data_IF_559650961130
#
_entry.id   IF_559650961130
#
_cell.length_a   1.000
_cell.length_b   1.000
_cell.length_c   1.000
_cell.angle_alpha   90.00
_cell.angle_beta   90.00
_cell.angle_gamma   90.00
#
_symmetry.space_group_name_H-M   'P 1'
#
loop_
_entity.id
_entity.type
_entity.pdbx_description
1 polymer ?
#
# COMPACT_ATOMS: atom_id res chain seq x y z
N UNK A 1 8.67 2.95 -19.03
CA UNK A 1 8.76 1.80 -18.77
C UNK A 1 9.20 1.42 -20.61
N UNK A 2 10.54 1.60 -20.71
CA UNK A 2 10.55 1.55 -22.37
C UNK A 2 11.12 -0.02 -22.44
N UNK A 3 10.80 -0.50 -23.33
CA UNK A 3 11.25 -2.19 -23.57
C UNK A 3 10.54 -3.12 -22.94
N UNK A 4 9.58 -2.82 -22.53
CA UNK A 4 8.53 -4.22 -21.88
C UNK A 4 8.28 -5.06 -22.32
N UNK A 5 7.55 -4.56 -23.66
CA UNK A 5 6.50 -5.45 -24.73
C UNK A 5 7.54 -6.35 -25.37
N UNK A 6 9.35 -5.72 -25.52
CA UNK A 6 9.86 -6.58 -25.86
C UNK A 6 11.29 -7.55 -24.91
N UNK A 7 11.03 -7.36 -23.67
CA UNK A 7 11.36 -7.87 -23.31
C UNK A 7 10.62 -9.74 -22.68
N UNK A 8 9.02 -9.36 -22.91
CA UNK A 8 7.69 -10.57 -22.24
C UNK A 8 7.52 -11.02 -24.00
N UNK A 9 7.99 -10.40 -25.36
CA UNK A 9 8.24 -11.29 -26.32
C UNK A 9 9.33 -12.02 -26.39
N UNK A 10 10.23 -11.72 -25.82
CA UNK A 10 11.67 -12.75 -25.88
C UNK A 10 11.44 -13.73 -24.68
N UNK A 11 11.06 -13.35 -23.39
CA UNK A 11 10.20 -14.12 -22.51
C UNK A 11 9.65 -15.31 -22.98
N UNK A 12 8.49 -14.71 -23.81
CA UNK A 12 7.49 -16.21 -24.52
C UNK A 12 8.30 -17.03 -25.80
N UNK A 13 9.09 -16.36 -26.19
CA UNK A 13 9.89 -16.20 -27.40
C UNK A 13 10.83 -18.11 -26.55
N UNK A 14 11.12 -17.96 -25.76
CA UNK A 14 11.76 -19.10 -24.83
C UNK A 14 10.73 -19.70 -24.02
N UNK A 15 9.50 -20.09 -24.65
CA UNK A 15 8.59 -20.98 -23.77
C UNK A 15 8.58 -21.16 -22.29
N UNK A 16 8.85 -19.35 -21.94
CA UNK A 16 8.72 -18.62 -20.23
C UNK A 16 7.65 -18.08 -20.42
N UNK A 17 7.42 -18.22 -18.78
CA UNK A 17 6.44 -16.80 -18.32
C UNK A 17 6.87 -16.55 -16.94
N UNK A 18 6.35 -15.14 -16.29
CA UNK A 18 6.38 -14.95 -14.95
C UNK A 18 5.13 -15.48 -14.54
N UNK A 19 5.47 -15.97 -13.28
CA UNK A 19 4.70 -17.25 -12.81
C UNK A 19 4.31 -16.57 -11.01
N UNK A 20 2.97 -16.30 -10.76
CA UNK A 20 2.29 -15.27 -9.93
C UNK A 20 1.69 -16.36 -8.64
N UNK A 21 1.98 -15.63 -7.75
CA UNK A 21 0.60 -16.33 -6.45
C UNK A 21 0.18 -15.17 -6.28
N UNK A 22 -1.23 -15.27 -5.78
CA UNK A 22 -1.83 -14.00 -5.57
C UNK A 22 -2.80 -14.66 -4.34
N UNK A 23 -2.60 -13.60 -3.62
CA UNK A 23 -3.04 -13.93 -1.67
C UNK A 23 -4.05 -12.75 -1.85
N UNK A 24 -5.39 -13.23 -1.29
CA UNK A 24 -6.82 -12.64 -1.18
C UNK A 24 -7.34 -12.61 -2.93
N UNK A 25 -8.70 -13.61 -3.09
CA UNK A 25 -9.70 -13.36 -3.67
C UNK A 25 -10.79 -12.59 -4.03
N UNK A 26 -10.66 -12.03 -3.13
CA UNK A 26 -12.05 -10.49 -2.85
C UNK A 26 -11.87 -9.76 -4.43
N UNK A 27 -13.18 -8.79 -4.56
CA UNK A 27 -13.10 -7.96 -5.45
C UNK A 27 -11.63 -7.63 -6.14
N UNK A 28 -10.81 -7.03 -5.57
CA UNK A 28 -9.30 -6.60 -6.81
C UNK A 28 -8.24 -7.84 -6.47
N UNK A 29 -8.44 -8.87 -6.13
CA UNK A 29 -7.66 -10.35 -6.41
C UNK A 29 -8.36 -10.92 -7.61
N UNK A 30 -9.98 -11.11 -7.53
CA UNK A 30 -10.35 -11.42 -9.12
C UNK A 30 -10.01 -10.89 -9.88
N UNK A 31 -9.77 -9.55 -9.77
CA UNK A 31 -9.57 -8.60 -11.03
C UNK A 31 -7.96 -8.88 -11.50
N UNK A 32 -7.14 -8.98 -10.37
CA UNK A 32 -6.03 -8.96 -10.95
C UNK A 32 -5.59 -10.52 -11.70
N UNK A 33 -6.47 -11.12 -11.03
CA UNK A 33 -6.25 -12.33 -11.57
C UNK A 33 -6.73 -12.76 -13.10
N UNK A 34 -7.91 -12.13 -13.88
CA UNK A 34 -8.47 -11.71 -14.30
C UNK A 34 -7.77 -11.04 -15.23
N UNK A 35 -7.19 -10.10 -14.88
CA UNK A 35 -6.37 -9.38 -15.86
C UNK A 35 -5.22 -10.10 -16.28
N UNK A 36 -3.90 -10.43 -15.29
CA UNK A 36 -2.87 -11.41 -15.52
C UNK A 36 -3.43 -12.41 -16.77
N UNK A 37 -4.35 -13.13 -16.25
CA UNK A 37 -4.52 -14.56 -18.04
C UNK A 37 -4.52 -13.58 -18.85
N UNK A 38 -4.83 -12.70 -18.88
CA UNK A 38 -5.42 -11.61 -20.41
C UNK A 38 -3.98 -11.54 -20.78
N UNK A 39 -2.81 -11.19 -20.12
CA UNK A 39 -1.94 -10.73 -20.57
C UNK A 39 -0.47 -12.26 -20.90
N UNK A 40 -0.29 -11.91 -21.94
CA UNK A 40 0.58 -13.09 -22.71
C UNK A 40 2.24 -12.67 -21.71
N UNK A 41 2.52 -13.91 -21.17
CA UNK A 41 3.79 -14.11 -20.97
C UNK A 41 3.60 -14.26 -19.12
N UNK A 42 2.59 -14.18 -18.74
CA UNK A 42 1.88 -13.92 -17.34
C UNK A 42 1.33 -15.43 -17.03
N UNK A 43 1.51 -16.17 -15.75
CA UNK A 43 0.70 -17.29 -15.42
C UNK A 43 0.92 -17.56 -13.74
N UNK A 44 -1.05 -17.69 -13.65
CA UNK A 44 -1.16 -17.26 -12.14
C UNK A 44 -0.82 -18.79 -11.91
N UNK A 45 -0.03 -19.28 -10.95
CA UNK A 45 0.05 -20.92 -10.60
C UNK A 45 -0.69 -20.84 -9.17
N UNK A 46 -1.01 -20.15 -8.52
CA UNK A 46 -1.33 -20.14 -7.05
C UNK A 46 -2.34 -18.74 -6.90
N UNK A 47 -3.39 -19.58 -6.27
CA UNK A 47 -4.35 -18.30 -5.56
C UNK A 47 -4.59 -19.18 -3.55
N UNK A 48 -4.32 -18.03 -2.96
CA UNK A 48 -4.58 -18.47 -1.49
C UNK A 48 -5.62 -17.59 -0.91
N UNK A 49 -6.49 -18.14 -0.44
CA UNK A 49 -7.98 -17.07 -0.25
C UNK A 49 -7.95 -17.84 1.21
N UNK A 50 -8.39 -17.39 1.95
CA UNK A 50 -9.17 -18.14 3.34
C UNK A 50 -10.61 -18.58 3.84
N UNK A 51 -11.17 -18.25 2.95
CA UNK A 51 -12.60 -18.57 3.01
C UNK A 51 -12.42 -19.14 1.30
N UNK A 52 -12.62 -21.02 1.78
CA UNK A 52 -12.36 -21.71 0.66
C UNK A 52 -13.64 -22.04 0.17
N UNK A 53 -15.10 -21.79 0.82
CA UNK A 53 -16.01 -21.85 0.23
C UNK A 53 -16.62 -21.52 -1.06
N UNK A 54 -15.65 -20.42 -0.94
CA UNK A 54 -16.02 -19.35 -2.49
C UNK A 54 -15.29 -19.58 -3.34
N UNK A 55 -14.03 -20.81 -3.85
CA UNK A 55 -13.68 -21.45 -4.39
C UNK A 55 -14.60 -21.33 -6.23
N UNK A 56 -16.07 -22.26 -5.57
CA UNK A 56 -16.56 -22.23 -6.85
C UNK A 56 -16.95 -20.37 -7.34
N UNK A 57 -17.59 -19.99 -6.47
CA UNK A 57 -17.64 -18.36 -6.96
C UNK A 57 -16.69 -17.28 -7.68
N UNK A 58 -15.29 -18.04 -6.91
CA UNK A 58 -13.95 -17.56 -7.76
C UNK A 58 -13.73 -18.25 -9.35
N UNK A 59 -13.83 -19.39 -9.21
CA UNK A 59 -13.97 -20.45 -10.06
C UNK A 59 -14.86 -19.79 -11.43
N UNK A 60 -16.02 -19.50 -11.06
CA UNK A 60 -17.19 -18.80 -12.20
C UNK A 60 -16.78 -17.43 -12.27
N UNK A 61 -16.00 -16.39 -11.51
CA UNK A 61 -16.02 -15.42 -11.81
C UNK A 61 -14.87 -15.16 -12.62
N UNK A 62 -13.85 -16.15 -12.93
CA UNK A 62 -12.25 -16.04 -13.30
C UNK A 62 -12.41 -17.13 -14.73
N UNK A 63 -13.76 -17.95 -14.91
CA UNK A 63 -13.55 -18.45 -15.71
C UNK A 63 -12.91 -20.46 -16.22
N UNK A 64 -12.58 -20.46 -14.62
CA UNK A 64 -11.62 -21.68 -14.27
C UNK A 64 -12.36 -22.91 -13.68
N UNK A 65 -12.64 -23.90 -15.02
CA UNK A 65 -12.35 -25.22 -14.33
C UNK A 65 -12.40 -25.58 -13.35
N UNK A 66 -13.24 -25.98 -11.89
CA UNK A 66 -12.63 -26.48 -10.79
C UNK A 66 -11.65 -27.29 -11.05
N UNK A 67 -11.69 -28.65 -12.36
CA UNK A 67 -11.07 -29.62 -12.21
C UNK A 67 -9.57 -29.52 -12.34
N UNK A 68 -9.44 -27.98 -12.76
CA UNK A 68 -8.15 -27.50 -13.22
C UNK A 68 -7.35 -26.96 -11.91
N UNK A 69 -8.30 -26.94 -10.78
CA UNK A 69 -7.27 -26.71 -9.71
C UNK A 69 -6.75 -28.03 -8.83
N UNK A 70 -5.91 -27.43 -8.30
CA UNK A 70 -5.01 -28.49 -7.32
C UNK A 70 -5.52 -27.86 -5.75
N UNK A 71 -6.30 -28.54 -4.93
CA UNK A 71 -6.64 -27.80 -3.44
C UNK A 71 -5.43 -28.39 -2.73
N UNK A 72 -4.43 -27.82 -2.17
CA UNK A 72 -3.37 -26.98 -1.13
C UNK A 72 -3.95 -27.45 0.11
N UNK A 73 -4.68 -27.82 1.34
CA UNK A 73 -5.39 -27.08 2.44
C UNK A 73 -4.22 -27.22 3.58
N UNK A 74 -4.18 -26.45 4.35
CA UNK A 74 -3.29 -26.00 5.52
C UNK A 74 -3.15 -27.62 6.52
N UNK A 75 -4.60 -28.26 6.74
CA UNK A 75 -5.35 -29.00 7.30
C UNK A 75 -5.60 -28.77 8.70
N UNK A 76 -5.79 -27.22 8.84
CA UNK A 76 -6.28 -26.32 10.38
C UNK A 76 -5.09 -25.96 10.98
N UNK A 77 -3.86 -25.88 10.41
CA UNK A 77 -2.65 -25.01 11.22
C UNK A 77 -2.79 -23.65 11.04
N UNK A 78 -2.42 -23.35 12.31
CA UNK A 78 -2.39 -21.64 12.76
C UNK A 78 -1.36 -21.42 11.82
N UNK A 79 -1.42 -20.49 10.45
CA UNK A 79 -1.12 -19.58 9.95
C UNK A 79 0.42 -18.78 10.50
N UNK A 80 0.57 -17.96 9.89
CA UNK A 80 1.74 -17.09 10.53
C UNK A 80 1.37 -16.16 11.62
N UNK A 81 0.07 -15.77 11.69
CA UNK A 81 0.12 -14.33 12.09
C UNK A 81 -0.33 -14.16 13.70
N UNK A 82 -0.71 -15.55 14.39
CA UNK A 82 0.13 -15.26 15.54
C UNK A 82 0.99 -16.07 15.97
N UNK A 83 2.01 -16.15 15.64
CA UNK A 83 3.14 -16.50 15.38
C UNK A 83 4.33 -16.00 16.24
N UNK A 84 5.20 -15.82 16.99
CA UNK A 84 6.60 -15.58 17.59
C UNK A 84 7.37 -15.23 16.13
N UNK A 85 7.77 -13.86 15.81
CA UNK A 85 8.35 -13.43 14.64
C UNK A 85 9.80 -14.13 14.41
N UNK A 86 10.41 -14.48 15.87
CA UNK A 86 11.24 -15.35 15.79
C UNK A 86 11.55 -16.98 15.59
N UNK A 87 10.10 -16.95 15.14
CA UNK A 87 9.19 -18.47 15.19
C UNK A 87 9.87 -19.19 13.44
N UNK A 88 8.78 -17.71 13.15
CA UNK A 88 8.89 -17.57 12.20
C UNK A 88 10.15 -17.26 11.00
N UNK A 89 11.25 -16.39 11.52
CA UNK A 89 12.46 -16.51 10.71
C UNK A 89 13.02 -17.74 11.19
N UNK A 90 13.18 -18.24 11.64
CA UNK A 90 13.67 -19.62 12.33
C UNK A 90 12.91 -21.20 11.70
N UNK A 91 12.01 -20.73 10.93
CA UNK A 91 11.88 -21.52 9.89
C UNK A 91 10.96 -22.96 11.07
N UNK A 92 10.36 -22.61 12.31
CA UNK A 92 9.97 -23.23 13.37
C UNK A 92 8.21 -23.68 12.94
N UNK A 93 7.63 -22.21 12.48
CA UNK A 93 6.47 -22.15 11.87
C UNK A 93 6.31 -22.45 10.52
N UNK A 94 6.14 -23.33 10.45
CA UNK A 94 5.63 -24.09 8.91
C UNK A 94 4.22 -24.43 8.73
N UNK A 95 4.12 -24.48 7.39
CA UNK A 95 2.50 -24.85 7.01
C UNK A 95 2.19 -25.73 7.04
N UNK A 96 1.15 -26.89 7.49
CA UNK A 96 0.92 -28.28 7.68
C UNK A 96 1.05 -28.96 6.50
N UNK A 97 1.04 -28.27 5.33
CA UNK A 97 0.91 -28.82 3.59
C UNK A 97 2.49 -29.27 3.67
N UNK A 98 2.04 -30.74 3.48
CA UNK A 98 3.16 -31.51 2.72
C UNK A 98 3.42 -31.64 1.00
N UNK A 99 2.49 -31.42 0.54
CA UNK A 99 2.48 -31.94 -0.74
C UNK A 99 3.04 -31.26 -2.15
N UNK A 100 4.14 -30.77 -1.66
CA UNK A 100 4.94 -29.50 -2.54
C UNK A 100 5.55 -30.26 -3.82
N UNK A 101 5.96 -31.80 -3.30
CA UNK A 101 6.14 -32.04 -5.02
C UNK A 101 4.52 -32.76 -5.93
N UNK A 102 3.81 -32.57 -5.27
CA UNK A 102 2.08 -32.95 -5.97
C UNK A 102 1.92 -31.12 -6.70
N UNK A 103 1.78 -29.99 -5.74
CA UNK A 103 1.36 -29.13 -6.25
C UNK A 103 2.18 -28.75 -7.40
N UNK A 104 4.00 -29.07 -7.37
CA UNK A 104 5.38 -28.56 -8.41
C UNK A 104 4.14 -29.22 -9.79
N UNK A 105 3.99 -30.51 -9.40
CA UNK A 105 3.42 -31.60 -10.67
C UNK A 105 2.29 -31.36 -10.95
N UNK A 106 1.76 -30.53 -10.52
CA UNK A 106 -0.09 -29.79 -10.94
C UNK A 106 0.18 -28.98 -11.58
N UNK A 107 1.25 -27.69 -11.65
CA UNK A 107 1.30 -26.29 -11.93
C UNK A 107 2.08 -26.78 -13.63
N UNK A 108 2.88 -27.57 -13.65
CA UNK A 108 3.63 -28.49 -14.77
C UNK A 108 2.58 -29.27 -15.69
N UNK A 109 1.45 -29.73 -14.71
CA UNK A 109 0.27 -30.02 -15.90
C UNK A 109 -1.11 -29.27 -16.35
N UNK A 110 -0.52 -27.54 -15.94
CA UNK A 110 -1.53 -26.58 -16.08
C UNK A 110 -2.23 -26.47 -15.21
N UNK A 111 -2.67 -26.79 -13.78
CA UNK A 111 -3.51 -26.73 -13.10
C UNK A 111 -3.13 -25.29 -12.02
N UNK A 112 -3.90 -24.73 -11.59
CA UNK A 112 -3.82 -23.31 -10.38
C UNK A 112 -4.01 -24.25 -9.00
N UNK A 113 -2.47 -24.16 -8.13
CA UNK A 113 -3.28 -24.25 -6.72
C UNK A 113 -4.05 -23.51 -5.92
N UNK A 114 -4.97 -24.08 -5.50
CA UNK A 114 -5.31 -23.24 -4.31
C UNK A 114 -5.32 -23.47 -3.01
N UNK A 115 -5.36 -22.73 -2.18
CA UNK A 115 -5.36 -23.22 -0.72
C UNK A 115 -6.05 -22.02 0.31
N UNK A 116 -6.14 -22.33 1.53
CA UNK A 116 -6.16 -21.44 2.71
C UNK A 116 -5.11 -20.88 3.59
N UNK A 117 -3.96 -21.28 3.14
CA UNK A 117 -2.78 -20.50 3.80
C UNK A 117 -2.08 -20.11 2.54
N UNK A 118 -1.59 -18.59 2.62
CA UNK A 118 -0.96 -17.88 2.11
C UNK A 118 0.10 -18.41 2.05
N UNK A 119 0.74 -18.66 3.43
CA UNK A 119 2.65 -19.16 3.54
C UNK A 119 2.97 -20.58 2.91
N UNK A 120 2.07 -21.59 2.33
CA UNK A 120 1.74 -22.15 1.46
C UNK A 120 2.60 -22.30 0.17
N UNK A 121 1.89 -20.45 -0.54
CA UNK A 121 2.39 -20.08 -1.69
C UNK A 121 4.28 -19.81 -1.99
N UNK A 122 4.77 -19.34 -0.63
CA UNK A 122 6.01 -19.20 -0.28
C UNK A 122 6.94 -20.12 -0.77
N UNK A 123 6.26 -21.42 -0.33
CA UNK A 123 7.42 -22.57 -0.34
C UNK A 123 6.83 -23.37 -1.69
N UNK A 124 6.66 -22.88 -2.76
CA UNK A 124 6.15 -23.37 -4.21
C UNK A 124 7.33 -22.95 -4.99
N UNK A 125 8.08 -23.51 -5.31
CA UNK A 125 9.37 -23.38 -5.92
C UNK A 125 9.65 -22.42 -7.51
N UNK A 126 8.21 -23.03 -8.10
CA UNK A 126 7.67 -22.46 -9.19
C UNK A 126 7.46 -20.89 -9.17
N UNK A 127 6.66 -20.40 -8.00
CA UNK A 127 6.01 -19.08 -8.22
C UNK A 127 7.47 -17.95 -8.09
N UNK A 128 7.42 -17.19 -9.38
CA UNK A 128 8.40 -15.81 -9.08
C UNK A 128 8.20 -14.84 -7.98
N UNK A 129 6.41 -14.41 -8.47
CA UNK A 129 6.39 -13.18 -7.35
C UNK A 129 5.10 -13.83 -6.67
N UNK A 130 4.87 -12.93 -5.58
CA UNK A 130 3.56 -13.11 -4.34
C UNK A 130 2.97 -11.89 -4.55
N UNK A 131 1.63 -11.53 -4.82
CA UNK A 131 0.99 -10.65 -4.77
C UNK A 131 -0.25 -10.41 -3.61
N UNK A 132 0.17 -9.42 -3.24
CA UNK A 132 -1.04 -9.19 -1.97
C UNK A 132 -2.16 -8.28 -2.49
N UNK A 133 -3.19 -8.99 -2.27
CA UNK A 133 -4.55 -8.54 -2.50
C UNK A 133 -5.58 -8.29 -1.68
N UNK A 134 -4.79 -8.54 -0.26
CA UNK A 134 -6.08 -9.07 1.12
C UNK A 134 -6.85 -7.70 1.51
N UNK A 135 -6.15 -6.35 1.32
CA UNK A 135 -6.21 -5.29 2.21
C UNK A 135 -6.79 -5.45 3.63
N UNK A 136 -5.45 -6.41 3.98
CA UNK A 136 -5.42 -6.63 5.67
C UNK A 136 -3.95 -6.20 6.19
N UNK A 137 -3.93 -5.39 7.04
CA UNK A 137 -2.77 -4.75 7.70
C UNK A 137 -1.73 -5.73 7.93
N UNK A 138 -2.45 -6.67 8.78
CA UNK A 138 -1.76 -7.90 9.47
C UNK A 138 -1.47 -9.15 8.26
N UNK A 139 -2.11 -9.80 7.84
CA UNK A 139 -2.15 -10.69 6.38
C UNK A 139 -0.97 -10.17 5.73
N UNK A 140 -1.31 -8.63 4.91
CA UNK A 140 -0.27 -8.21 4.24
C UNK A 140 1.34 -8.40 4.46
N UNK A 141 1.76 -8.15 6.11
CA UNK A 141 2.79 -8.16 6.88
C UNK A 141 3.02 -9.55 7.03
N UNK A 142 2.23 -10.71 7.38
CA UNK A 142 2.63 -11.62 6.84
C UNK A 142 3.11 -12.46 5.62
N UNK A 143 2.50 -11.99 4.68
CA UNK A 143 2.35 -11.88 3.40
C UNK A 143 3.51 -11.98 2.73
N UNK A 144 3.99 -10.76 3.07
CA UNK A 144 5.24 -10.05 2.44
C UNK A 144 6.03 -11.02 3.10
N UNK A 145 6.09 -10.81 4.72
CA UNK A 145 7.43 -11.45 5.80
C UNK A 145 7.25 -13.32 5.21
N UNK A 146 6.55 -13.80 5.03
CA UNK A 146 6.61 -15.57 4.40
C UNK A 146 7.01 -15.58 2.74
N UNK A 147 6.34 -15.12 2.25
CA UNK A 147 7.06 -14.81 0.77
C UNK A 147 8.86 -14.45 0.77
N UNK A 148 8.84 -13.27 1.29
CA UNK A 148 10.42 -13.07 1.40
C UNK A 148 11.39 -14.10 2.00
N UNK A 149 11.30 -14.74 2.59
CA UNK A 149 11.65 -16.19 3.45
C UNK A 149 12.22 -17.44 2.66
N UNK A 150 10.34 -17.06 1.57
CA UNK A 150 10.61 -18.24 0.78
C UNK A 150 11.09 -17.94 -0.40
N UNK A 151 11.77 -16.86 -0.64
CA UNK A 151 12.93 -16.34 -1.23
C UNK A 151 11.77 -16.05 -2.53
N UNK A 152 11.01 -15.83 -2.21
CA UNK A 152 10.21 -14.62 -3.57
C UNK A 152 9.60 -13.38 -3.69
N UNK A 153 9.83 -12.96 -4.97
CA UNK A 153 9.19 -11.14 -4.58
C UNK A 153 7.98 -11.01 -4.03
N UNK A 154 7.71 -9.42 -3.72
CA UNK A 154 6.56 -9.20 -3.28
C UNK A 154 6.53 -7.84 -3.57
N UNK A 155 5.14 -8.13 -4.77
CA UNK A 155 4.14 -6.53 -4.71
C UNK A 155 3.16 -6.84 -3.90
N UNK A 156 3.11 -5.84 -3.80
CA UNK A 156 2.02 -5.51 -2.40
C UNK A 156 0.81 -4.05 -2.72
N UNK A 157 -0.65 -4.70 -2.82
CA UNK A 157 -1.57 -3.70 -2.90
C UNK A 157 -1.84 -3.29 -1.17
N UNK A 158 -1.30 -3.44 -0.32
CA UNK A 158 -1.46 -3.48 1.02
C UNK A 158 -1.03 -1.35 1.73
N UNK A 159 -1.22 -0.54 1.04
CA UNK A 159 -0.44 0.73 1.43
C UNK A 159 -0.37 0.76 2.79
N UNK A 160 -1.78 0.06 3.75
CA UNK A 160 -1.59 0.57 5.15
C UNK A 160 -0.62 -0.61 5.84
N UNK A 161 -0.08 -1.93 4.97
CA UNK A 161 0.78 -2.57 6.14
C UNK A 161 2.74 -1.91 5.50
N UNK A 162 2.66 -1.13 4.20
CA UNK A 162 3.47 -0.96 4.11
C UNK A 162 4.27 0.76 5.16
N UNK A 163 2.61 1.48 5.29
CA UNK A 163 3.55 2.51 5.95
C UNK A 163 3.29 2.13 7.40
N UNK A 164 2.95 0.56 7.83
CA UNK A 164 3.29 0.46 9.23
C UNK A 164 4.24 0.01 9.87
N UNK A 165 4.74 -1.45 8.48
CA UNK A 165 6.25 -2.29 8.85
C UNK A 165 7.26 -2.25 6.97
N UNK A 166 6.13 -1.92 6.54
CA UNK A 166 7.17 -1.63 4.78
C UNK A 166 9.01 -1.06 5.20
N UNK A 167 9.43 -0.35 6.08
CA UNK A 167 10.75 -0.41 6.16
C UNK A 167 11.90 -1.57 6.28
N UNK A 168 11.08 -2.42 7.29
CA UNK A 168 11.40 -3.64 7.75
C UNK A 168 11.46 -4.59 6.57
N UNK A 169 10.42 -5.15 6.16
CA UNK A 169 10.09 -5.67 5.00
C UNK A 169 11.29 -5.33 3.75
N UNK A 170 11.43 -3.96 3.35
CA UNK A 170 12.40 -3.91 2.29
C UNK A 170 13.52 -3.94 2.75
N UNK A 171 13.78 -3.93 4.41
CA UNK A 171 15.43 -4.14 4.86
C UNK A 171 15.50 -5.79 4.72
N UNK A 172 14.72 -6.46 4.75
CA UNK A 172 14.62 -8.18 4.42
C UNK A 172 14.96 -8.80 3.17
N UNK A 173 13.94 -8.12 2.01
CA UNK A 173 14.41 -8.54 0.90
C UNK A 173 15.87 -7.72 0.45
N UNK A 174 15.97 -6.40 1.14
CA UNK A 174 17.66 -6.10 0.59
C UNK A 174 18.59 -7.32 0.91
N UNK A 175 18.73 -7.92 2.51
CA UNK A 175 19.10 -9.17 2.79
C UNK A 175 19.09 -10.36 1.96
N UNK A 176 18.02 -10.81 1.86
CA UNK A 176 18.01 -11.39 0.74
C UNK A 176 18.22 -11.49 -0.93
N UNK A 177 18.70 -10.11 -1.06
CA UNK A 177 18.48 -9.74 -2.62
C UNK A 177 17.01 -10.16 -3.38
N UNK A 178 16.09 -10.25 -3.25
CA UNK A 178 14.30 -9.96 -3.65
C UNK A 178 13.85 -8.42 -3.39
N UNK A 179 12.92 -8.47 -4.10
CA UNK A 179 12.01 -7.49 -4.75
C UNK A 179 10.97 -7.38 -3.69
N UNK A 180 10.65 -6.28 -2.98
CA UNK A 180 9.45 -5.43 -2.14
C UNK A 180 9.48 -4.25 -2.65
N UNK A 181 7.90 -4.12 -3.05
CA UNK A 181 7.28 -3.16 -3.64
C UNK A 181 5.99 -3.08 -3.50
N UNK A 182 5.20 -1.91 -3.15
CA UNK A 182 4.12 -1.38 -3.77
C UNK A 182 3.44 -1.67 -5.17
N UNK A 183 2.76 -1.63 -5.21
CA UNK A 183 2.28 -1.99 -6.86
C UNK A 183 1.68 -0.59 -7.42
N UNK A 184 1.75 -0.26 -8.70
CA UNK A 184 2.05 1.03 -9.48
C UNK A 184 0.30 0.55 -10.03
N UNK A 185 -0.45 2.18 -10.04
CA UNK A 185 -1.84 2.43 -10.27
C UNK A 185 -2.76 2.97 -9.08
N UNK A 186 -2.45 2.24 -8.09
CA UNK A 186 -2.35 3.81 -6.43
C UNK A 186 -1.41 4.64 -6.74
N UNK A 187 -2.35 6.06 -6.26
CA UNK A 187 -1.68 7.13 -6.21
C UNK A 187 0.04 7.27 -5.43
N UNK A 188 0.06 6.59 -4.72
CA UNK A 188 1.25 6.99 -4.37
C UNK A 188 2.39 6.82 -5.02
N UNK A 189 2.43 5.87 -5.93
CA UNK A 189 3.11 4.94 -6.82
C UNK A 189 3.15 5.83 -8.02
N UNK A 190 2.14 6.46 -8.50
CA UNK A 190 1.82 7.31 -9.73
C UNK A 190 2.70 8.44 -9.10
N UNK A 191 2.51 9.36 -7.85
CA UNK A 191 3.26 10.32 -7.56
C UNK A 191 4.78 10.01 -7.64
N UNK A 192 5.47 8.90 -7.26
CA UNK A 192 6.31 8.47 -7.13
C UNK A 192 7.17 8.53 -8.63
N UNK A 193 6.50 8.66 -9.46
CA UNK A 193 6.88 8.33 -11.29
C UNK A 193 6.98 9.99 -11.25
N UNK A 194 6.46 11.36 -10.83
CA UNK A 194 6.61 12.59 -11.09
C UNK A 194 7.42 13.12 -10.37
N UNK A 195 7.73 12.94 -8.83
CA UNK A 195 8.70 12.75 -8.25
C UNK A 195 10.56 12.40 -8.73
N UNK A 196 10.45 10.92 -8.95
CA UNK A 196 11.36 10.55 -9.25
C UNK A 196 12.04 11.39 -10.66
N UNK A 197 10.93 11.54 -11.36
CA UNK A 197 11.27 12.70 -13.05
C UNK A 197 11.61 14.19 -12.43
N UNK A 198 10.99 14.68 -11.98
CA UNK A 198 10.66 16.10 -11.03
C UNK A 198 12.36 16.17 -10.43
N UNK A 199 12.81 15.27 -9.62
CA UNK A 199 13.98 15.00 -8.65
C UNK A 199 15.70 14.94 -9.25
N UNK A 200 14.92 13.69 -10.33
CA UNK A 200 16.05 13.40 -11.20
C UNK A 200 16.50 14.71 -12.50
N UNK A 201 16.21 15.37 -12.82
CA UNK A 201 16.24 16.63 -12.90
C UNK A 201 17.15 17.59 -12.36
N UNK A 202 17.22 17.48 -10.65
CA UNK A 202 17.74 18.60 -9.75
C UNK A 202 16.47 19.53 -9.49
N UNK A 203 15.46 19.37 -9.87
CA UNK A 203 14.54 20.41 -9.52
C UNK A 203 14.13 20.48 -8.14
N UNK A 204 13.95 21.43 -7.37
CA UNK A 204 13.27 21.52 -6.00
C UNK A 204 12.12 21.12 -6.01
N UNK A 205 11.34 20.29 -4.81
CA UNK A 205 10.00 19.70 -5.28
C UNK A 205 9.85 20.74 -3.66
N UNK A 206 8.11 21.13 -3.95
CA UNK A 206 7.33 21.90 -2.88
C UNK A 206 6.54 21.51 -2.59
N UNK A 207 5.54 20.90 -3.24
CA UNK A 207 4.31 19.77 -3.00
C UNK A 207 4.30 18.70 -3.76
N UNK A 208 3.87 17.59 -3.19
CA UNK A 208 3.74 16.45 -4.22
C UNK A 208 2.13 15.80 -3.37
N UNK A 209 1.12 15.78 -4.34
CA UNK A 209 0.03 15.35 -3.88
C UNK A 209 -0.93 14.64 -4.52
N UNK A 210 -2.33 14.08 -4.09
CA UNK A 210 -3.53 13.56 -4.79
C UNK A 210 -4.40 14.40 -4.47
N UNK A 211 -5.90 14.27 -5.94
CA UNK A 211 -6.67 14.83 -5.65
C UNK A 211 -7.87 13.98 -4.93
N UNK A 212 -9.49 14.43 -3.99
CA UNK A 212 -10.25 13.64 -3.57
C UNK A 212 -11.12 14.45 -4.54
N UNK A 213 -12.10 13.51 -4.52
CA UNK A 213 -13.57 14.38 -5.43
C UNK A 213 -14.72 13.90 -4.28
N UNK A 214 -14.70 13.23 -3.44
CA UNK A 214 -15.69 13.28 -2.47
C UNK A 214 -15.54 14.02 -1.20
N UNK A 215 -16.32 14.63 -0.99
CA UNK A 215 -16.27 15.61 0.28
C UNK A 215 -15.29 15.07 1.42
N UNK A 216 -14.38 15.76 2.34
CA UNK A 216 -13.87 15.08 3.53
C UNK A 216 -15.05 15.24 4.59
N UNK A 217 -15.37 14.08 5.48
CA UNK A 217 -16.12 14.49 6.49
C UNK A 217 -15.59 13.34 8.00
N UNK A 218 -14.46 13.75 8.42
CA UNK A 218 -14.14 13.06 9.58
C UNK A 218 -15.30 12.22 10.43
N UNK A 219 -16.54 12.38 10.42
CA UNK A 219 -17.68 11.41 11.18
C UNK A 219 -18.41 10.66 10.17
N UNK A 220 -17.83 11.19 9.08
CA UNK A 220 -18.61 9.67 8.09
C UNK A 220 -18.61 7.94 8.88
N UNK A 221 -18.90 7.42 8.57
CA UNK A 221 -19.18 5.79 9.06
C UNK A 221 -19.91 4.98 7.96
N UNK A 222 -19.69 3.54 8.25
CA UNK A 222 -20.47 2.70 7.41
C UNK A 222 -21.58 2.99 7.04
N UNK A 223 -22.05 3.33 7.69
CA UNK A 223 -24.05 2.89 8.31
C UNK A 223 -24.68 4.36 6.78
N UNK A 224 -23.74 5.47 7.70
CA UNK A 224 -23.81 6.59 6.78
C UNK A 224 -23.79 6.79 5.36
N UNK A 225 -23.04 6.00 4.91
CA UNK A 225 -22.26 5.60 3.45
C UNK A 225 -22.77 4.82 2.49
N UNK A 226 -23.67 3.68 3.28
CA UNK A 226 -23.95 2.42 2.85
C UNK A 226 -24.46 2.32 1.42
N UNK A 227 -25.84 3.41 1.13
CA UNK A 227 -26.41 4.02 -0.18
C UNK A 227 -25.66 4.33 -1.19
N UNK A 228 -24.33 5.32 -0.64
CA UNK A 228 -23.60 6.41 -1.49
C UNK A 228 -22.18 5.00 -1.85
N UNK A 229 -21.91 4.14 -1.30
CA UNK A 229 -20.81 2.92 -1.50
C UNK A 229 -21.84 1.69 -2.59
N UNK A 230 -22.93 1.29 -2.11
CA UNK A 230 -23.51 0.43 -2.77
C UNK A 230 -23.68 1.02 -4.17
N UNK A 231 -24.78 2.54 -4.75
CA UNK A 231 -24.65 3.22 -5.20
C UNK A 231 -23.16 2.97 -6.57
N UNK A 232 -21.67 3.22 -5.97
CA UNK A 232 -20.54 2.88 -6.18
C UNK A 232 -19.64 1.25 -6.17
N UNK A 233 -20.81 0.44 -6.56
CA UNK A 233 -20.24 -0.94 -6.25
C UNK A 233 -19.11 -1.23 -5.03
N UNK A 234 -18.77 -0.51 -4.14
CA UNK A 234 -18.08 -0.66 -2.95
C UNK A 234 -19.32 -0.64 -1.62
N UNK A 235 -18.18 -1.21 -0.64
CA UNK A 235 -18.22 -1.43 0.67
C UNK A 235 -18.39 0.12 1.23
N UNK A 236 -20.12 -0.06 2.31
CA UNK A 236 -19.38 1.23 3.31
C UNK A 236 -18.45 1.48 4.35
N UNK A 237 -17.63 0.29 4.63
CA UNK A 237 -16.34 0.28 5.51
C UNK A 237 -15.28 1.22 4.27
N UNK A 238 -15.04 0.67 3.31
CA UNK A 238 -14.34 1.52 1.90
C UNK A 238 -14.57 2.42 1.91
N UNK A 239 -15.93 3.21 1.44
CA UNK A 239 -16.07 4.58 1.25
C UNK A 239 -16.25 5.00 2.43
N UNK A 240 -15.92 4.72 3.58
CA UNK A 240 -16.15 5.44 4.61
C UNK A 240 -14.50 5.74 4.95
N UNK A 241 -13.64 4.67 4.56
CA UNK A 241 -11.96 5.25 4.74
C UNK A 241 -11.87 6.00 4.29
N UNK A 242 -12.34 6.43 2.56
CA UNK A 242 -11.87 7.42 1.58
C UNK A 242 -12.50 9.08 1.85
N UNK A 243 -14.00 8.82 2.22
CA UNK A 243 -14.55 9.90 2.91
C UNK A 243 -14.04 10.74 4.12
N UNK A 244 -13.92 9.75 5.45
CA UNK A 244 -13.47 10.24 6.56
C UNK A 244 -11.51 10.91 6.11
N UNK A 245 -11.21 10.49 5.40
CA UNK A 245 -9.79 10.98 4.85
C UNK A 245 -8.84 10.12 5.39
N UNK A 246 -9.01 8.97 5.80
CA UNK A 246 -7.79 8.00 6.25
C UNK A 246 -7.12 7.30 5.10
N UNK A 247 -8.12 7.19 4.45
CA UNK A 247 -6.86 6.72 2.86
C UNK A 247 -6.05 7.55 2.45
N UNK A 248 -6.53 9.44 2.28
CA UNK A 248 -6.01 10.06 1.70
C UNK A 248 -4.45 10.25 3.09
N UNK A 249 -4.00 9.93 3.66
CA UNK A 249 -2.79 9.90 4.57
C UNK A 249 -2.41 8.75 4.77
N UNK A 250 -2.63 7.75 4.39
CA UNK A 250 -2.21 6.81 4.04
C UNK A 250 -0.84 6.44 2.88
N UNK A 251 -1.93 6.92 1.81
CA UNK A 251 -1.19 7.05 0.83
C UNK A 251 -0.08 8.29 0.38
N UNK A 252 -0.57 9.46 1.15
CA UNK A 252 0.73 10.42 1.62
C UNK A 252 1.81 10.01 2.42
N UNK A 253 1.54 9.52 3.11
CA UNK A 253 2.16 8.72 4.11
C UNK A 253 3.16 8.07 3.60
N UNK A 254 2.70 6.81 2.44
CA UNK A 254 3.40 6.02 1.95
C UNK A 254 4.59 6.66 0.95
N UNK A 255 3.68 8.20 0.09
CA UNK A 255 4.52 8.76 -0.68
C UNK A 255 6.04 9.03 0.38
N UNK A 256 5.68 9.98 1.34
CA UNK A 256 6.55 10.44 2.45
C UNK A 256 7.99 9.67 2.72
N UNK A 257 7.24 8.63 2.94
CA UNK A 257 8.26 7.56 3.33
C UNK A 257 9.20 6.21 2.57
N UNK A 258 8.16 6.91 1.39
CA UNK A 258 9.53 6.78 0.09
C UNK A 258 10.04 7.97 -0.54
N UNK A 259 9.98 9.07 -0.14
CA UNK A 259 10.82 10.13 -0.70
C UNK A 259 11.40 11.15 0.11
N UNK A 260 11.12 11.05 1.23
CA UNK A 260 11.64 12.50 2.32
C UNK A 260 10.83 13.55 2.22
N UNK A 261 9.83 13.54 1.43
CA UNK A 261 8.51 14.75 1.63
C UNK A 261 8.27 14.79 2.84
N UNK A 262 7.60 15.97 3.78
CA UNK A 262 6.94 15.73 4.71
C UNK A 262 5.73 16.34 5.01
N UNK A 263 4.49 16.03 5.89
CA UNK A 263 3.27 16.52 6.18
C UNK A 263 3.75 18.08 6.98
N UNK A 264 3.20 19.20 6.08
CA UNK A 264 3.52 20.35 6.60
C UNK A 264 3.12 21.01 8.48
N UNK A 265 1.91 20.13 8.38
CA UNK A 265 0.93 20.03 9.49
C UNK A 265 0.38 18.96 9.92
N UNK A 266 -0.05 18.26 11.29
CA UNK A 266 -0.73 16.95 11.28
C UNK A 266 -1.99 17.02 10.62
N UNK A 267 -2.36 16.16 9.90
CA UNK A 267 -3.95 15.58 8.83
C UNK A 267 -3.29 16.71 7.86
N UNK A 268 -2.40 17.48 7.24
CA UNK A 268 -2.10 17.98 6.07
C UNK A 268 -2.77 19.45 6.31
N UNK A 269 -2.87 20.13 5.30
CA UNK A 269 -3.63 21.71 4.72
C UNK A 269 -4.97 21.06 4.40
N UNK A 270 -4.86 20.03 3.40
CA UNK A 270 -6.05 19.56 2.72
C UNK A 270 -7.15 20.69 1.88
N UNK A 271 -6.42 21.51 1.59
CA UNK A 271 -7.55 22.96 1.19
C UNK A 271 -8.58 22.24 0.01
N UNK A 272 -9.69 23.01 -0.22
CA UNK A 272 -10.53 23.40 -1.34
C UNK A 272 -9.89 23.72 -2.48
N UNK A 273 -9.57 23.22 -3.73
CA UNK A 273 -8.77 24.10 -4.59
C UNK A 273 -8.91 23.27 -5.92
N UNK A 274 -9.20 23.96 -7.25
CA UNK A 274 -9.08 23.74 -8.51
C UNK A 274 -7.51 23.58 -9.07
N UNK A 275 -7.17 22.68 -9.72
CA UNK A 275 -5.93 22.50 -10.61
C UNK A 275 -5.83 23.63 -11.39
N UNK A 276 -6.19 24.98 -11.43
CA UNK A 276 -5.83 25.75 -11.79
C UNK A 276 -5.17 26.56 -10.44
N UNK A 277 -5.82 26.49 -9.16
CA UNK A 277 -5.50 27.12 -8.31
C UNK A 277 -3.99 26.56 -7.45
N UNK A 278 -3.93 25.18 -7.97
CA UNK A 278 -2.88 24.63 -7.13
C UNK A 278 -1.20 25.12 -7.10
N UNK A 279 -1.10 26.17 -7.86
CA UNK A 279 0.69 26.77 -7.91
C UNK A 279 0.21 28.04 -7.01
N UNK A 280 -1.05 28.83 -6.65
CA UNK A 280 -1.07 29.81 -5.87
C UNK A 280 -1.51 29.20 -4.52
N UNK A 281 -1.88 27.97 -4.23
CA UNK A 281 -2.16 27.63 -3.31
C UNK A 281 -1.52 26.79 -2.16
N UNK A 282 -0.39 25.89 -3.00
CA UNK A 282 0.82 25.08 -2.53
C UNK A 282 1.93 25.85 -3.01
N UNK A 283 2.12 27.30 -2.27
CA UNK A 283 3.54 28.00 -2.64
C UNK A 283 3.31 28.20 -0.72
N UNK A 284 4.43 28.97 -0.63
CA UNK A 284 5.30 29.18 0.68
C UNK A 284 4.06 30.47 0.98
N UNK A 285 4.35 30.88 2.32
CA UNK A 285 3.22 32.02 2.60
C UNK A 285 3.87 33.56 2.52
N UNK A 286 5.18 33.61 1.97
CA UNK A 286 6.05 34.47 1.48
C UNK A 286 5.16 34.84 0.20
N UNK A 287 5.02 33.72 -0.47
CA UNK A 287 3.98 33.78 -2.06
C UNK A 287 3.05 34.53 -2.36
N UNK A 288 1.96 34.09 -0.74
CA UNK A 288 0.72 34.24 -0.61
C UNK A 288 0.07 32.73 -0.75
N UNK A 289 0.89 31.64 -0.32
CA UNK A 289 0.30 30.38 -0.43
C UNK A 289 0.00 29.85 1.19
N UNK A 290 -0.12 29.13 1.33
CA UNK A 290 -0.17 28.29 2.69
C UNK A 290 0.32 27.57 3.34
N UNK A 291 1.74 27.35 3.41
CA UNK A 291 2.69 26.64 3.00
C UNK A 291 4.22 27.11 3.82
N UNK A 292 4.09 26.42 5.25
CA UNK A 292 5.81 27.15 5.90
C UNK A 292 7.10 25.85 5.64
N UNK A 293 6.69 24.95 5.37
CA UNK A 293 7.67 24.66 4.65
C UNK A 293 7.70 24.15 3.16
N UNK A 294 8.66 23.74 2.60
CA UNK A 294 8.70 23.26 1.20
C UNK A 294 9.03 21.40 1.17
N UNK A 295 8.69 21.12 -0.07
CA UNK A 295 9.50 19.40 0.09
C UNK A 295 7.99 19.21 1.09
N UNK A 296 6.83 18.79 0.76
CA UNK A 296 5.55 18.93 1.68
C UNK A 296 5.09 17.55 0.78
N UNK A 297 3.98 16.72 1.28
CA UNK A 297 3.09 15.76 0.73
C UNK A 297 1.41 16.68 1.18
N UNK A 298 0.73 16.85 0.53
CA UNK A 298 -0.73 17.07 0.67
C UNK A 298 -1.82 16.61 -0.01
N UNK A 299 -3.01 16.83 -0.25
CA UNK A 299 -4.02 16.64 -0.98
C UNK A 299 -4.72 17.73 -0.92
N UNK A 300 -6.05 17.25 -2.26
CA UNK A 300 -7.04 18.60 -2.58
C UNK A 300 -8.10 17.83 -2.35
N UNK A 301 -9.47 19.09 -1.68
CA UNK A 301 -10.93 18.24 -2.46
C UNK A 301 -11.27 19.34 -3.72
N UNK A 302 -11.40 18.77 -4.90
CA UNK A 302 -11.65 19.55 -5.84
C UNK A 302 -11.63 18.41 -7.27
N UNK A 303 -11.56 19.38 -8.41
CA UNK A 303 -11.28 18.71 -9.56
C UNK A 303 -10.57 18.11 -10.54
N UNK A 304 -9.56 17.05 -9.17
CA UNK A 304 -7.99 16.70 -9.57
C UNK A 304 -8.60 14.99 -9.72
N UNK A 305 -9.27 14.68 -9.03
CA UNK A 305 -9.47 12.66 -8.94
C UNK A 305 -10.16 12.41 -10.43
N UNK A 306 -9.94 11.72 -10.90
CA UNK A 306 -8.85 10.80 -10.79
C UNK A 306 -7.64 11.47 -11.03
N UNK A 307 -6.13 11.22 -10.13
CA UNK A 307 -5.00 12.14 -10.43
C UNK A 307 -4.11 12.35 -9.56
N UNK A 308 -2.94 12.63 -9.64
CA UNK A 308 -1.88 13.22 -8.89
C UNK A 308 -1.33 14.60 -9.22
N UNK A 309 -0.63 15.13 -8.75
CA UNK A 309 0.40 15.99 -8.86
C UNK A 309 1.66 16.47 -7.98
N UNK A 310 2.09 17.27 -8.86
CA UNK A 310 3.60 17.41 -8.26
C UNK A 310 3.64 18.97 -8.65
N UNK A 311 4.61 19.91 -7.61
CA UNK A 311 4.54 21.26 -7.88
C UNK A 311 5.92 21.22 -7.66
N UNK A 312 6.90 22.08 -9.03
CA UNK A 312 8.24 21.89 -8.44
C UNK A 312 9.15 23.25 -8.81
N UNK A 313 9.93 23.78 -8.25
CA UNK A 313 10.93 25.35 -8.52
C UNK A 313 12.09 24.91 -9.16
N UNK A 314 12.17 25.81 -10.08
CA UNK A 314 13.85 26.32 -10.20
C UNK A 314 14.37 27.37 -10.14
N UNK A 315 15.65 27.71 -9.54
CA UNK A 315 16.50 29.17 -9.24
C UNK A 315 17.35 28.92 -10.35
N UNK A 316 17.09 28.41 -11.82
CA UNK A 316 17.81 29.17 -12.83
C UNK A 316 17.57 29.81 -13.69
N UNK A 317 17.75 30.73 -13.55
CA UNK A 317 17.03 31.58 -14.75
C UNK A 317 17.05 31.18 -16.19
N UNK A 318 17.74 30.75 -17.16
CA UNK A 318 17.63 30.03 -17.76
C UNK A 318 16.91 29.10 -18.23
N UNK A 319 16.52 28.18 -17.42
CA UNK A 319 15.46 26.72 -16.91
C UNK A 319 14.13 27.82 -16.92
N UNK A 320 13.99 28.61 -16.15
CA UNK A 320 12.93 29.20 -16.31
C UNK A 320 12.42 29.90 -17.43
N UNK A 321 13.14 30.49 -18.24
CA UNK A 321 13.06 31.18 -19.40
C UNK A 321 12.39 30.03 -20.27
N UNK A 322 13.11 29.01 -20.06
CA UNK A 322 12.83 27.54 -21.15
C UNK A 322 11.27 27.09 -20.64
N UNK A 323 11.03 27.05 -19.33
CA UNK A 323 9.45 26.13 -19.25
C UNK A 323 8.85 27.48 -19.55
N UNK A 324 8.95 28.53 -19.46
CA UNK A 324 7.80 30.19 -20.18
C UNK A 324 7.44 29.53 -21.47
N UNK A 325 8.99 29.58 -22.29
CA UNK A 325 8.64 29.25 -23.51
C UNK A 325 8.41 27.87 -24.04
N UNK A 326 8.61 27.30 -23.28
CA UNK A 326 7.20 25.52 -23.47
C UNK A 326 5.82 26.09 -22.56
N UNK A 327 5.36 27.02 -22.34
CA UNK A 327 4.28 27.11 -21.74
C UNK A 327 3.93 26.60 -20.31
N UNK A 328 4.63 26.38 -19.73
CA UNK A 328 4.62 25.85 -18.31
C UNK A 328 4.08 26.60 -16.76
N UNK A 329 4.35 28.09 -17.41
CA UNK A 329 3.86 28.95 -16.66
C UNK A 329 5.26 30.48 -16.36
N UNK A 330 5.09 31.72 -15.65
CA UNK A 330 5.87 31.92 -15.57
C UNK A 330 6.77 32.07 -14.07
N UNK A 331 6.49 30.78 -13.54
CA UNK A 331 7.52 30.08 -12.38
C UNK A 331 7.30 31.55 -11.09
N UNK A 332 8.18 31.16 -9.88
CA UNK A 332 9.22 30.39 -9.87
C UNK A 332 8.30 28.84 -9.98
N UNK A 333 7.47 28.65 -9.57
CA UNK A 333 6.37 27.62 -9.17
C UNK A 333 5.87 26.66 -10.95
N UNK A 334 6.18 25.52 -11.29
CA UNK A 334 5.40 24.43 -12.24
C UNK A 334 4.93 23.51 -11.58
N UNK A 335 3.57 22.99 -12.57
CA UNK A 335 3.07 22.06 -12.42
C UNK A 335 3.26 20.60 -12.98
N UNK A 336 3.56 19.65 -12.44
CA UNK A 336 3.46 18.30 -13.10
C UNK A 336 1.97 17.52 -12.77
N UNK A 337 0.99 17.18 -13.97
CA UNK A 337 -0.76 16.48 -13.52
C UNK A 337 -0.78 15.19 -14.34
N UNK A 338 -1.01 14.45 -13.39
CA UNK A 338 -0.83 13.25 -14.21
C UNK A 338 -2.68 12.69 -14.15
N UNK A 339 -3.34 13.35 -14.79
CA UNK A 339 -4.75 12.92 -14.76
C UNK A 339 -5.83 11.97 -15.12
N UNK A 340 -5.00 10.75 -14.45
CA UNK A 340 -5.19 8.91 -14.16
C UNK A 340 -4.46 8.55 -13.25
N UNK A 341 -4.94 7.40 -12.90
CA UNK A 341 -3.85 6.44 -12.42
C UNK A 341 -4.90 5.41 -12.14
N UNK A 342 -4.45 3.70 -12.03
CA UNK A 342 -5.48 2.73 -12.69
C UNK A 342 -5.08 1.48 -11.88
N UNK A 343 -5.89 1.82 -10.53
CA UNK A 343 -5.33 1.12 -9.73
C UNK A 343 -5.97 -0.77 -9.92
N UNK A 344 -4.33 -1.67 -9.55
CA UNK A 344 -4.82 -2.70 -10.22
C UNK A 344 -4.50 -2.71 -11.13
N UNK A 345 -5.18 -2.57 -12.29
CA UNK A 345 -4.44 -2.65 -13.40
C UNK A 345 -3.29 -2.49 -14.24
N UNK A 346 -2.08 -1.58 -13.60
CA UNK A 346 -1.26 -1.21 -13.58
C UNK A 346 -0.35 -1.52 -13.00
N UNK A 347 -0.64 -3.21 -12.07
CA UNK A 347 0.24 -4.31 -11.18
C UNK A 347 0.93 -4.46 -12.01
N UNK A 348 0.45 -5.48 -13.22
CA UNK A 348 1.53 -6.19 -14.65
C UNK A 348 2.50 -5.67 -14.61
N UNK A 349 2.67 -4.06 -14.52
CA UNK A 349 3.84 -3.12 -15.25
C UNK A 349 5.14 -3.48 -13.74
N UNK A 350 4.48 -3.22 -12.66
CA UNK A 350 5.54 -3.64 -11.01
C UNK A 350 5.83 -4.90 -11.31
N UNK A 351 5.20 -5.98 -11.38
CA UNK A 351 5.60 -7.19 -11.51
C UNK A 351 6.39 -7.63 -12.59
N UNK A 352 6.49 -7.09 -13.93
CA UNK A 352 7.53 -7.32 -14.98
C UNK A 352 9.15 -6.45 -14.60
N UNK A 353 8.31 -5.21 -14.21
CA UNK A 353 9.66 -4.26 -13.62
C UNK A 353 10.66 -4.89 -12.26
N UNK A 354 9.81 -5.76 -11.59
CA UNK A 354 10.35 -6.26 -10.51
C UNK A 354 11.24 -7.63 -10.85
N UNK A 355 10.60 -8.60 -12.20
CA UNK A 355 11.37 -9.41 -12.45
C UNK A 355 12.57 -9.23 -13.27
N UNK A 356 12.49 -8.00 -14.05
CA UNK A 356 13.36 -8.20 -15.56
C UNK A 356 14.32 -7.09 -14.67
N UNK A 357 13.79 -5.29 -14.26
CA UNK A 357 15.05 -4.84 -14.04
C UNK A 357 15.39 -5.10 -12.62
N UNK A 358 14.96 -5.99 -11.71
CA UNK A 358 15.48 -6.03 -10.62
C UNK A 358 15.00 -4.52 -9.26
N UNK A 359 14.08 -4.14 -9.70
CA UNK A 359 13.54 -2.22 -9.15
C UNK A 359 12.63 -2.89 -8.74
N UNK A 360 11.99 -1.71 -7.54
CA UNK A 360 11.12 -1.67 -7.37
C UNK A 360 10.35 -0.42 -7.58
N UNK A 361 9.05 -0.62 -7.69
CA UNK A 361 8.41 0.98 -8.30
C UNK A 361 8.35 1.82 -7.13
N UNK A 362 7.84 1.43 -5.94
CA UNK A 362 7.80 2.42 -4.83
C UNK A 362 7.97 1.54 -3.71
N UNK A 363 8.97 2.02 -2.64
CA UNK A 363 9.19 1.59 -0.93
C UNK A 363 10.04 2.69 -0.25
N UNK A 364 9.70 2.59 0.76
CA UNK A 364 10.12 3.47 2.04
C UNK A 364 11.38 3.36 2.38
N UNK A 365 12.24 4.54 1.16
CA UNK A 365 13.64 4.36 1.19
C UNK A 365 14.29 5.48 2.15
N UNK A 366 13.40 5.93 2.84
CA UNK A 366 13.93 7.39 3.83
C UNK A 366 13.80 6.63 5.35
N UNK A 367 12.90 5.45 5.30
CA UNK A 367 12.58 5.04 6.71
C UNK A 367 11.06 5.56 6.69
N UNK A 368 10.81 5.86 8.22
CA UNK A 368 9.56 6.44 8.88
C UNK A 368 9.54 7.95 8.93
N UNK A 369 9.36 8.95 7.95
CA UNK A 369 9.83 9.96 7.92
C UNK A 369 7.93 10.49 8.74
N UNK A 370 6.85 9.49 8.04
CA UNK A 370 5.65 10.27 8.32
C UNK A 370 5.13 8.95 8.95
N UNK A 371 4.42 9.11 9.91
CA UNK A 371 3.21 7.79 10.70
C UNK A 371 2.07 8.64 10.18
N UNK A 372 1.07 7.11 10.22
CA UNK A 372 -0.87 8.41 10.20
C UNK A 372 -1.18 7.85 11.69
N UNK A 373 -1.60 8.22 13.07
CA UNK A 373 -1.95 8.20 14.13
C UNK A 373 -3.03 8.08 13.87
N UNK A 374 -3.49 7.38 15.11
CA UNK A 374 -5.13 6.99 15.10
C UNK A 374 -5.83 8.15 16.44
N UNK A 375 -7.41 8.77 15.72
CA UNK A 375 -7.92 9.81 16.28
C UNK A 375 -9.48 9.12 16.53
N UNK A 376 -9.46 9.30 17.22
CA UNK A 376 -11.12 9.15 18.17
C UNK A 376 -12.07 9.82 17.28
N UNK A 377 -12.73 9.01 16.56
CA UNK A 377 -14.33 9.72 15.39
C UNK A 377 -14.97 9.85 16.45
N UNK A 378 -15.24 9.62 17.62
CA UNK A 378 -16.29 9.50 18.39
C UNK A 378 -15.89 9.54 19.85
N UNK A 379 -16.58 9.80 21.17
CA UNK A 379 -16.29 9.25 22.66
C UNK A 379 -16.17 8.03 22.28
N UNK A 380 -15.03 7.70 23.24
CA UNK A 380 -14.78 5.88 23.22
C UNK A 380 -14.55 5.95 24.63
N UNK A 381 -15.30 4.82 24.92
CA UNK A 381 -15.45 3.90 26.35
C UNK A 381 -13.83 3.25 26.88
N UNK A 382 -13.59 2.96 27.98
CA UNK A 382 -12.97 1.90 28.20
C UNK A 382 -13.49 0.38 28.14
N UNK A 383 -13.04 -0.53 27.97
CA UNK A 383 -12.73 -2.01 27.26
C UNK A 383 -13.52 -2.06 25.71
N UNK A 384 -14.19 -0.82 25.03
CA UNK A 384 -14.57 -0.87 23.87
C UNK A 384 -13.15 -1.71 23.12
N UNK A 385 -13.38 -2.28 21.66
CA UNK A 385 -13.02 -2.55 20.89
C UNK A 385 -12.53 -2.04 19.64
N UNK A 386 -11.48 -1.50 19.08
CA UNK A 386 -11.59 -0.51 17.95
C UNK A 386 -11.59 -1.80 16.72
N UNK A 387 -12.81 -1.10 15.57
CA UNK A 387 -13.01 -1.85 14.35
C UNK A 387 -12.86 -1.59 13.48
N UNK A 388 -11.46 -0.02 13.59
CA UNK A 388 -10.50 -0.25 12.77
C UNK A 388 -10.71 0.97 11.23
N UNK A 389 -10.04 0.54 10.48
CA UNK A 389 -9.97 1.84 9.45
C UNK A 389 -11.06 1.74 8.43
N UNK A 390 -11.50 2.79 8.28
CA UNK A 390 -13.04 2.93 7.42
C UNK A 390 -14.28 2.60 8.67
N UNK A 391 -14.60 2.07 9.97
CA UNK A 391 -15.24 2.03 10.63
C UNK A 391 -15.67 2.94 11.38
N UNK A 392 -16.81 2.55 12.48
CA UNK A 392 -17.49 4.06 13.54
C UNK A 392 -16.74 4.45 14.34
N UNK A 393 -15.57 4.13 14.81
CA UNK A 393 -14.60 4.59 16.26
C UNK A 393 -13.28 5.31 16.25
N UNK A 394 -12.37 5.00 14.61
CA UNK A 394 -11.48 5.91 14.04
C UNK A 394 -11.04 6.72 13.18
N UNK A 395 -10.13 7.56 13.02
CA UNK A 395 -9.57 7.57 11.84
C UNK A 395 -8.44 8.09 11.98
N UNK A 396 -7.44 8.13 10.37
CA UNK A 396 -6.49 8.63 10.44
C UNK A 396 -6.17 10.23 10.20
N UNK A 397 -4.91 10.23 10.45
CA UNK A 397 -4.21 11.93 10.63
C UNK A 397 -2.52 11.23 10.60
N UNK A 398 -2.07 11.75 8.85
CA UNK A 398 -0.41 11.82 9.11
C UNK A 398 0.11 12.63 9.89
N UNK A 399 1.16 12.58 10.44
CA UNK A 399 2.13 13.43 10.85
C UNK A 399 3.86 12.94 11.04
N UNK A 400 4.29 14.25 11.34
CA UNK A 400 5.77 13.60 11.33
C UNK A 400 6.17 12.25 12.60
N UNK A 401 6.66 11.57 11.57
CA UNK A 401 7.31 9.97 12.71
C UNK A 401 7.64 10.55 14.10
N UNK A 402 8.77 11.29 13.92
CA UNK A 402 9.30 11.83 15.49
C UNK A 402 8.58 12.74 16.27
N UNK A 403 7.26 13.16 15.61
CA UNK A 403 5.99 13.91 16.90
C UNK A 403 5.29 12.96 17.08
N UNK A 404 5.02 11.85 16.49
CA UNK A 404 4.03 10.91 16.54
C UNK A 404 5.35 9.55 17.69
N UNK A 405 6.02 9.50 17.73
CA UNK A 405 6.78 8.90 18.76
C UNK A 405 7.06 9.84 19.78
N UNK A 406 7.58 11.17 19.89
CA UNK A 406 7.37 11.83 20.71
C UNK A 406 6.13 11.44 21.86
N UNK A 407 4.78 11.97 21.16
CA UNK A 407 3.57 11.80 21.79
C UNK A 407 2.74 10.76 22.18
N UNK A 408 3.95 9.30 22.09
CA UNK A 408 3.48 8.15 22.27
C UNK A 408 2.50 8.05 21.31
N UNK A 409 2.16 8.54 20.23
CA UNK A 409 0.68 8.12 19.46
C UNK A 409 0.60 6.69 18.83
N UNK A 410 -0.72 6.27 18.69
CA UNK A 410 -0.92 4.66 18.26
C UNK A 410 -0.82 4.78 16.50
N UNK A 411 0.06 4.04 15.85
CA UNK A 411 0.12 4.35 14.44
C UNK A 411 -1.34 3.49 14.11
N UNK A 412 -1.82 3.65 13.38
CA UNK A 412 -3.26 3.40 12.84
C UNK A 412 -3.53 1.98 12.26
N UNK A 413 -2.12 1.48 11.67
CA UNK A 413 -1.96 0.02 11.27
C UNK A 413 -2.24 -0.96 12.70
N UNK A 414 -1.43 -0.89 13.57
CA UNK A 414 -1.59 -1.43 14.96
C UNK A 414 -3.28 -1.15 15.87
N UNK A 415 -3.90 -0.41 14.81
CA UNK A 415 -5.48 0.23 15.84
C UNK A 415 -6.61 -1.10 15.78
N UNK A 416 -6.59 -1.27 15.22
CA UNK A 416 -7.91 -2.55 14.62
C UNK A 416 -7.60 -3.91 15.93
N UNK A 417 -8.69 -4.16 16.72
CA UNK A 417 -8.72 -5.07 17.85
C UNK A 417 -8.34 -4.85 18.75
N UNK A 418 -7.61 -3.34 19.19
CA UNK A 418 -6.68 -3.01 19.87
C UNK A 418 -7.87 -2.63 21.33
N UNK A 419 -8.02 -3.09 22.53
CA UNK A 419 -8.90 -2.47 23.50
C UNK A 419 -8.61 -1.62 24.26
N UNK A 420 -9.67 -0.53 24.27
CA UNK A 420 -9.19 0.74 25.40
C UNK A 420 -8.86 0.37 26.54
N UNK A 421 -8.29 0.52 27.33
CA UNK A 421 -7.64 0.58 28.85
C UNK A 421 -8.53 2.11 29.34
N UNK A 422 -8.55 3.11 28.87
CA UNK A 422 -9.30 4.30 29.39
C UNK A 422 -10.64 5.33 28.26
N UNK A 423 -11.52 5.86 28.85
CA UNK A 423 -11.82 6.95 27.92
C UNK A 423 -11.47 7.71 26.91
N UNK A 424 -11.65 7.72 26.00
CA UNK A 424 -11.07 8.88 24.74
C UNK A 424 -11.80 9.64 23.99
N UNK A 425 -12.09 11.03 24.55
CA UNK A 425 -12.47 12.01 23.81
C UNK A 425 -12.80 11.83 22.08
N UNK A 426 -13.75 12.31 21.76
CA UNK A 426 -13.84 12.32 20.29
C UNK A 426 -12.53 13.56 19.84
N UNK A 427 -11.80 13.13 18.38
CA UNK A 427 -11.05 14.20 18.16
C UNK A 427 -10.21 14.33 18.81
N UNK A 428 -9.37 13.00 19.72
CA UNK A 428 -8.45 13.22 20.53
C UNK A 428 -7.22 12.47 19.71
N UNK A 429 -6.23 12.29 20.25
CA UNK A 429 -5.44 10.56 19.42
C UNK A 429 -5.10 10.14 20.28
N UNK A 430 -5.51 8.78 19.85
CA UNK A 430 -5.17 7.45 20.84
C UNK A 430 -3.51 7.28 21.08
N UNK A 431 -3.28 7.35 22.11
CA UNK A 431 -1.66 6.80 22.79
C UNK A 431 -2.13 5.14 23.01
N UNK A 432 -0.68 5.24 22.37
CA UNK A 432 -0.14 3.34 22.52
C UNK A 432 -0.44 2.94 24.31
N UNK A 433 -0.22 3.36 24.96
CA UNK A 433 -0.53 3.11 26.74
C UNK A 433 -2.05 3.46 27.30
N UNK A 434 -3.04 3.42 25.66
CA UNK A 434 -4.17 4.28 26.45
C UNK A 434 -4.88 2.50 25.44
N UNK A 435 -4.15 1.74 25.27
CA UNK A 435 -4.84 0.20 24.73
C UNK A 435 -4.14 -0.94 25.14
N UNK A 436 -4.89 -2.23 25.00
CA UNK A 436 -4.26 -3.54 25.46
C UNK A 436 -4.08 -3.68 23.57
N UNK A 437 -2.89 -4.29 22.95
CA UNK A 437 -2.95 -4.51 21.58
C UNK A 437 -3.49 -5.93 21.16
N UNK A 438 -4.29 -5.90 19.71
CA UNK A 438 -5.46 -6.49 19.76
C UNK A 438 -5.23 -7.05 18.43
N UNK A 439 -4.29 -6.28 17.59
CA UNK A 439 -3.61 -6.62 16.12
C UNK A 439 -2.52 -7.98 16.19
N UNK A 440 -2.64 -8.96 15.72
CA UNK A 440 -1.89 -9.97 15.33
C UNK A 440 -0.37 -10.06 15.94
N UNK A 441 -0.21 -10.88 16.60
CA UNK A 441 1.00 -11.06 17.22
C UNK A 441 2.40 -10.58 16.27
N UNK A 442 2.30 -11.69 15.46
CA UNK A 442 3.48 -11.37 14.27
C UNK A 442 3.98 -9.24 13.86
N UNK A 443 2.49 -9.27 13.48
CA UNK A 443 2.62 -7.47 13.17
C UNK A 443 3.07 -6.99 14.24
N UNK A 444 3.14 -6.87 15.55
CA UNK A 444 3.08 -6.18 16.59
C UNK A 444 4.74 -6.35 17.20
N UNK A 445 5.50 -7.50 16.85
CA UNK A 445 6.30 -7.79 16.70
C UNK A 445 7.56 -7.47 15.70
N UNK A 446 6.69 -7.41 14.79
CA UNK A 446 7.19 -6.97 12.99
C UNK A 446 7.57 -5.44 13.60
N UNK A 447 6.63 -4.81 13.99
CA UNK A 447 7.12 -3.16 14.55
C UNK A 447 7.60 -2.59 15.34
N UNK A 448 7.64 -3.43 16.52
CA UNK A 448 8.61 -3.33 17.38
C UNK A 448 10.12 -3.35 17.24
N UNK A 449 10.09 -4.52 16.37
CA UNK A 449 11.65 -4.57 15.96
C UNK A 449 12.31 -3.32 14.85
N UNK A 450 11.07 -3.02 14.11
CA UNK A 450 11.69 -1.84 13.28
C UNK A 450 11.61 -0.33 14.20
N UNK A 451 11.56 -0.29 14.96
CA UNK A 451 11.17 1.10 15.94
C UNK A 451 12.37 0.57 16.23
N UNK A 452 12.72 -0.21 17.07
CA UNK A 452 14.27 -0.57 17.48
C UNK A 452 15.62 -0.29 16.46
N UNK A 453 15.49 -0.64 15.05
CA UNK A 453 15.77 -0.85 14.52
C UNK A 453 16.31 0.91 13.65
N UNK A 454 15.62 1.66 13.63
CA UNK A 454 15.10 3.01 13.18
C UNK A 454 15.80 4.06 14.26
N UNK A 455 15.66 3.58 15.55
CA UNK A 455 16.24 4.12 16.63
C UNK A 455 17.68 3.89 16.79
N UNK A 456 18.37 2.73 16.73
CA UNK A 456 19.63 2.62 16.44
C UNK A 456 20.54 3.15 15.41
N UNK A 457 19.90 3.66 14.22
CA UNK A 457 20.71 3.72 13.44
C UNK A 457 20.47 5.49 12.98
N UNK A 458 19.58 5.94 13.66
CA UNK A 458 19.44 7.44 13.96
C UNK A 458 20.43 7.90 14.84
N UNK A 459 21.95 7.83 14.64
CA UNK A 459 22.55 8.74 15.93
C UNK A 459 23.60 9.65 15.09
#
# INVERSE_FOLDING_TARGET
MLGFKEKMDDLIAQGKSIRLGIVGAGQMGIALISHFNNIPGFKVCAIADKDTKQIDNICSKLEIDVNNLFIAESGGSPGILDSEYEDVLSGKQEPGFTGYGSASSAISGGKIIFTDDFSILAKIPEIDVVIDATGYTDVGAGVALASLLGGKDVVTLNVEADITVGPMLKKIADERKLIYTLAAGDEPAALKELYDFAHGLGFKIICAGKGKNNPLDRQANPSTLEEYAAGKGSSGKMMTSFVDGTKSMIEMACLSNATGLIPDCRGMHSPKAKIAELLSVFCSKSQGGILEKEGVVDFVIGDLAPGVFLIFSSKNKLIKELLHYLLMGDGPNYLLYRPYHIPGIETPLTVARAYFERQPWIVPRAGLISEVVTIAKRDLKEGEVIDGIGGYMIYGLIDEYGTAVKENLLPIGLAQGSILKKPVKKDTPIRIDDIIFGCSRLLMQMRKKQDETIQAGGG
#
